data_IF_070952546746
#
_entry.id   IF_070952546746
#
_cell.length_a   1.000
_cell.length_b   1.000
_cell.length_c   1.000
_cell.angle_alpha   90.00
_cell.angle_beta   90.00
_cell.angle_gamma   90.00
#
_symmetry.space_group_name_H-M   'P 1'
#
loop_
_entity.id
_entity.type
_entity.pdbx_description
1 polymer ?
#
# COMPACT_ATOMS: atom_id res chain seq x y z
N UNK A 1 -58.31 21.70 1.51
CA UNK A 1 -56.92 21.32 2.14
C UNK A 1 -55.81 22.05 1.39
N UNK A 2 -55.72 22.89 1.26
CA UNK A 2 -53.96 23.13 0.60
C UNK A 2 -53.33 21.64 1.16
N UNK A 3 -52.92 20.44 0.40
CA UNK A 3 -52.19 19.71 0.42
C UNK A 3 -50.53 20.22 0.49
N UNK A 4 -50.13 20.64 1.05
CA UNK A 4 -48.39 21.02 1.33
C UNK A 4 -48.01 19.83 0.34
N UNK A 5 -47.64 19.91 -0.82
CA UNK A 5 -46.52 18.70 -1.06
C UNK A 5 -45.19 18.95 -0.50
N UNK A 6 -44.94 18.44 0.41
CA UNK A 6 -43.61 18.42 1.04
C UNK A 6 -42.71 17.88 -0.04
N UNK A 7 -41.49 19.23 -0.71
CA UNK A 7 -40.44 18.01 -1.45
C UNK A 7 -39.52 17.31 -0.48
N UNK A 8 -39.79 15.93 -0.59
CA UNK A 8 -39.45 15.30 0.22
C UNK A 8 -37.87 15.36 -0.55
N UNK A 9 -37.08 15.93 0.55
CA UNK A 9 -35.44 15.71 0.19
C UNK A 9 -35.05 14.55 -0.46
N UNK A 10 -35.01 13.81 -1.41
CA UNK A 10 -34.73 12.51 -1.62
C UNK A 10 -32.94 12.60 -1.23
N UNK A 11 -32.98 12.07 -0.20
CA UNK A 11 -31.39 11.84 0.68
C UNK A 11 -30.75 11.05 -0.28
N UNK A 12 -30.06 11.76 -0.88
CA UNK A 12 -29.63 10.87 -2.41
C UNK A 12 -28.88 9.71 -1.06
N UNK A 13 -29.33 8.42 -1.04
CA UNK A 13 -28.53 7.57 -0.21
C UNK A 13 -27.00 7.44 -0.50
N UNK A 14 -26.32 7.54 0.53
CA UNK A 14 -24.82 7.77 0.35
C UNK A 14 -24.24 5.97 0.78
N UNK A 15 -23.56 5.29 0.57
CA UNK A 15 -23.15 4.28 0.74
C UNK A 15 -22.08 3.95 1.34
N UNK A 16 -21.14 3.39 1.73
CA UNK A 16 -19.55 3.33 1.75
C UNK A 16 -19.21 1.79 2.27
N UNK A 17 -18.09 1.56 1.89
CA UNK A 17 -17.49 0.32 1.83
C UNK A 17 -16.14 0.73 2.34
N UNK A 18 -15.47 0.00 3.35
CA UNK A 18 -14.27 -0.18 4.15
C UNK A 18 -13.67 -1.51 3.54
N UNK A 19 -12.21 -1.38 3.52
CA UNK A 19 -11.17 -2.30 3.30
C UNK A 19 -10.04 -2.24 3.75
N UNK A 20 -9.38 -3.15 3.94
CA UNK A 20 -8.11 -3.01 4.55
C UNK A 20 -7.02 -4.27 4.51
N UNK A 21 -5.95 -3.63 4.07
CA UNK A 21 -4.53 -4.26 3.41
C UNK A 21 -3.23 -3.86 4.69
N UNK A 22 -2.61 -4.55 4.24
CA UNK A 22 -1.38 -4.87 4.90
C UNK A 22 0.31 -4.90 4.19
N UNK A 23 0.85 -4.06 3.99
CA UNK A 23 1.89 -4.15 2.92
C UNK A 23 3.75 -4.09 3.84
N UNK A 24 3.93 -5.23 3.72
CA UNK A 24 5.87 -5.26 4.25
C UNK A 24 6.46 -5.45 2.87
N UNK A 25 7.73 -4.86 3.24
CA UNK A 25 8.87 -4.06 2.59
C UNK A 25 10.21 -4.25 3.26
N UNK A 26 11.16 -4.85 2.43
CA UNK A 26 12.78 -4.64 2.28
C UNK A 26 13.45 -3.11 1.68
N UNK A 27 14.38 -2.77 2.45
CA UNK A 27 14.88 -2.07 2.11
C UNK A 27 16.30 -1.35 1.04
N UNK A 28 16.96 -2.85 0.79
CA UNK A 28 18.20 -3.10 0.10
C UNK A 28 17.72 -3.67 -1.25
N UNK A 29 16.21 -3.54 -1.38
CA UNK A 29 16.44 -3.44 -3.49
C UNK A 29 17.30 -2.64 -4.00
N UNK A 30 18.34 -3.16 -4.97
CA UNK A 30 17.82 -4.60 -5.51
C UNK A 30 18.86 -5.37 -4.93
N UNK A 31 19.50 -5.56 -4.50
CA UNK A 31 20.78 -6.20 -3.43
C UNK A 31 20.01 -6.87 -3.01
N UNK A 32 20.73 -8.30 -2.51
CA UNK A 32 20.04 -9.38 -1.66
C UNK A 32 19.94 -9.08 -0.46
N UNK A 33 18.72 -8.29 0.12
CA UNK A 33 18.70 -8.39 1.32
C UNK A 33 18.67 -10.02 2.73
N UNK A 34 18.42 -9.63 3.71
CA UNK A 34 17.61 -10.86 4.43
C UNK A 34 16.71 -11.47 4.62
N UNK A 35 15.73 -10.48 4.00
CA UNK A 35 14.36 -10.67 3.47
C UNK A 35 13.68 -11.16 4.74
N UNK A 36 13.69 -10.53 5.78
CA UNK A 36 12.80 -10.70 6.75
C UNK A 36 11.52 -9.94 6.87
N UNK A 37 11.45 -9.14 6.10
CA UNK A 37 10.09 -8.44 5.37
C UNK A 37 9.93 -7.22 6.78
N UNK A 38 10.55 -6.71 7.44
CA UNK A 38 10.67 -5.60 8.82
C UNK A 38 10.93 -4.63 8.67
N UNK A 39 11.36 -4.26 7.56
CA UNK A 39 11.47 -2.80 7.25
C UNK A 39 10.88 -1.25 7.59
N UNK A 40 9.61 -2.04 6.74
CA UNK A 40 8.45 -1.07 6.94
C UNK A 40 7.47 -1.47 6.47
N UNK A 41 6.64 -1.82 7.36
CA UNK A 41 5.22 -2.00 7.36
C UNK A 41 3.99 -0.97 7.91
N UNK A 42 2.93 -1.23 6.81
CA UNK A 42 2.13 -0.56 6.62
C UNK A 42 0.76 -0.79 6.76
N UNK A 43 0.16 -0.45 7.78
CA UNK A 43 -1.57 -1.09 7.63
C UNK A 43 -1.48 0.23 6.58
N UNK A 44 -3.38 -0.16 5.51
CA UNK A 44 -4.40 0.69 5.03
C UNK A 44 -5.50 0.48 5.01
N UNK A 45 -6.08 1.30 5.34
CA UNK A 45 -7.37 1.22 5.20
C UNK A 45 -8.07 2.22 4.46
N UNK A 46 -8.83 2.17 3.12
CA UNK A 46 -9.73 2.53 2.59
C UNK A 46 -11.24 2.60 2.47
N UNK A 47 -11.46 4.16 2.55
CA UNK A 47 -13.23 4.21 2.80
C UNK A 47 -13.93 4.92 1.65
N UNK A 48 -14.75 4.41 0.87
CA UNK A 48 -15.08 4.49 -0.31
C UNK A 48 -16.41 4.88 0.05
N UNK A 49 -17.08 6.33 -0.44
CA UNK A 49 -18.79 7.05 -0.19
C UNK A 49 -18.58 6.69 -1.79
N UNK A 50 -20.26 6.21 -2.36
CA UNK A 50 -20.60 6.51 -3.68
C UNK A 50 -22.27 6.94 -3.22
N UNK A 51 -22.69 7.06 -4.51
CA UNK A 51 -24.18 7.51 -4.41
C UNK A 51 -25.26 6.48 -4.41
N UNK A 52 -26.13 6.40 -4.93
CA UNK A 52 -27.41 5.54 -5.21
C UNK A 52 -27.47 4.96 -6.37
N UNK A 53 -26.31 5.75 -7.48
CA UNK A 53 -26.49 5.08 -8.88
C UNK A 53 -24.94 4.22 -9.14
N UNK A 54 -24.11 4.04 -7.88
CA UNK A 54 -22.80 3.52 -7.40
C UNK A 54 -21.58 4.47 -8.87
N UNK A 55 -21.64 5.61 -8.81
CA UNK A 55 -20.58 6.58 -8.82
C UNK A 55 -19.69 6.86 -7.03
N UNK A 56 -18.75 7.02 -7.54
CA UNK A 56 -17.47 7.36 -6.36
C UNK A 56 -17.58 8.64 -6.09
N UNK A 57 -18.21 9.01 -4.58
CA UNK A 57 -18.12 10.69 -4.29
C UNK A 57 -16.97 10.93 -3.62
N UNK A 58 -16.33 10.10 -3.00
CA UNK A 58 -15.56 10.25 -1.94
C UNK A 58 -14.20 8.94 -1.77
N UNK A 59 -13.25 9.12 -1.76
CA UNK A 59 -12.35 8.20 -1.12
C UNK A 59 -10.89 8.58 -0.39
N UNK A 60 -10.98 7.76 0.93
CA UNK A 60 -10.59 8.11 1.84
C UNK A 60 -9.19 6.85 2.34
N UNK A 61 -7.94 7.40 1.96
CA UNK A 61 -7.20 6.50 2.08
C UNK A 61 -5.96 6.61 3.40
N UNK A 62 -6.25 5.66 4.12
CA UNK A 62 -5.39 6.27 5.59
C UNK A 62 -4.13 5.06 5.90
N UNK A 63 -3.16 5.77 5.89
CA UNK A 63 -2.13 4.53 5.97
C UNK A 63 -1.80 4.95 6.93
N UNK A 64 -1.27 3.95 8.13
CA UNK A 64 -0.27 3.79 9.69
C UNK A 64 0.80 3.15 9.22
N UNK A 65 2.14 3.41 9.42
CA UNK A 65 2.96 2.35 9.19
C UNK A 65 3.14 2.26 10.91
N UNK A 66 3.57 0.45 11.08
CA UNK A 66 3.67 0.07 12.15
C UNK A 66 4.60 0.11 12.63
N UNK A 67 5.15 -0.24 14.22
CA UNK A 67 6.38 -0.27 14.52
C UNK A 67 6.47 -1.66 14.64
N UNK A 68 8.11 -1.78 14.19
CA UNK A 68 8.42 -3.49 14.50
C UNK A 68 9.45 -3.60 15.32
N UNK A 69 9.72 -5.02 15.57
CA UNK A 69 10.99 -5.30 16.52
C UNK A 69 12.40 -5.76 15.62
N UNK A 70 13.09 -4.72 15.38
CA UNK A 70 14.09 -5.00 14.04
C UNK A 70 13.59 -3.95 13.22
N UNK A 71 14.07 -2.52 13.46
CA UNK A 71 13.79 -1.84 12.84
C UNK A 71 14.63 -1.08 11.48
N UNK A 72 14.34 -1.02 10.57
CA UNK A 72 14.83 -0.66 9.14
C UNK A 72 16.10 0.49 9.55
N UNK A 73 17.51 -0.04 9.51
CA UNK A 73 18.34 0.67 9.37
C UNK A 73 18.27 2.31 8.59
N UNK A 74 17.50 2.46 7.58
CA UNK A 74 17.57 3.49 6.91
C UNK A 74 16.10 4.24 7.25
N UNK A 75 16.47 5.30 6.62
CA UNK A 75 15.54 6.17 6.46
C UNK A 75 14.54 5.82 4.79
N UNK A 76 13.05 5.27 5.38
CA UNK A 76 12.44 5.04 4.40
C UNK A 76 10.95 6.02 4.00
N UNK A 77 11.55 6.87 3.58
CA UNK A 77 9.70 6.95 2.77
C UNK A 77 8.70 6.43 2.75
N UNK A 78 7.59 6.40 2.85
CA UNK A 78 6.30 6.13 2.32
C UNK A 78 5.84 6.68 0.89
N UNK A 79 5.28 6.03 0.13
CA UNK A 79 4.61 6.71 -1.38
C UNK A 79 3.42 5.73 -1.32
N UNK A 80 2.58 6.42 -2.49
CA UNK A 80 1.48 5.95 -3.43
C UNK A 80 1.23 6.89 -4.35
N UNK A 81 1.15 6.16 -5.33
CA UNK A 81 0.73 6.46 -6.83
C UNK A 81 -0.53 5.80 -6.98
N UNK A 82 -1.24 6.72 -7.45
CA UNK A 82 -2.67 6.75 -7.82
C UNK A 82 -3.04 6.77 -9.59
N UNK A 83 -3.61 6.08 -10.07
CA UNK A 83 -4.01 6.51 -11.64
C UNK A 83 -4.34 7.55 -11.94
N UNK A 84 -3.79 8.30 -12.72
CA UNK A 84 -4.00 9.62 -13.01
C UNK A 84 -5.14 10.63 -13.21
N UNK A 85 -5.93 9.65 -13.81
CA UNK A 85 -7.51 10.06 -14.47
C UNK A 85 -8.54 9.73 -13.41
N UNK A 86 -7.64 9.23 -12.37
CA UNK A 86 -9.01 8.96 -10.89
C UNK A 86 -8.01 9.49 -9.84
N UNK A 87 -7.54 10.46 -10.00
CA UNK A 87 -7.31 11.37 -9.11
C UNK A 87 -8.08 12.38 -8.29
N UNK A 88 -8.82 12.45 -8.86
CA UNK A 88 -10.06 13.85 -8.42
C UNK A 88 -9.60 15.05 -7.81
N UNK A 89 -10.36 15.58 -7.18
CA UNK A 89 -9.51 16.25 -6.60
C UNK A 89 -8.95 15.82 -5.03
N UNK A 90 -7.48 16.15 -4.69
CA UNK A 90 -6.60 15.58 -3.69
C UNK A 90 -6.51 16.50 -2.62
N UNK A 91 -6.83 16.03 -1.16
CA UNK A 91 -6.72 16.58 0.10
C UNK A 91 -5.35 15.62 0.76
N UNK A 92 -4.22 16.32 1.15
CA UNK A 92 -3.14 15.77 1.42
C UNK A 92 -3.02 15.68 3.30
N UNK A 93 -2.56 14.90 3.54
CA UNK A 93 -2.26 15.09 5.21
C UNK A 93 -0.80 15.94 4.77
N UNK A 94 -0.74 16.89 6.31
CA UNK A 94 0.52 17.44 6.49
C UNK A 94 1.65 16.72 6.51
N UNK A 95 2.36 17.51 5.62
CA UNK A 95 4.20 16.85 5.33
C UNK A 95 3.81 16.17 4.63
N UNK A 96 3.12 15.83 3.55
CA UNK A 96 3.22 14.84 2.49
C UNK A 96 3.55 15.75 1.46
N UNK A 97 3.98 15.33 0.56
CA UNK A 97 4.99 15.93 -0.76
C UNK A 97 3.78 15.65 -2.31
N UNK A 98 2.94 16.19 -2.77
CA UNK A 98 2.12 15.95 -4.01
C UNK A 98 3.43 15.78 -5.38
N UNK A 99 3.63 14.81 -6.23
CA UNK A 99 4.19 14.77 -6.94
C UNK A 99 3.40 14.43 -8.18
N UNK A 100 2.46 15.27 -8.64
CA UNK A 100 1.84 15.52 -9.79
C UNK A 100 2.43 15.03 -11.12
N UNK A 101 3.30 14.57 -11.14
CA UNK A 101 4.35 14.26 -12.65
C UNK A 101 4.40 12.94 -12.90
N UNK A 102 4.25 12.34 -11.51
CA UNK A 102 4.15 11.12 -11.56
C UNK A 102 2.94 10.22 -10.84
N UNK A 103 1.77 11.03 -10.53
CA UNK A 103 0.52 10.78 -10.06
C UNK A 103 0.94 10.30 -8.62
N UNK A 104 2.02 10.29 -7.81
CA UNK A 104 2.57 9.93 -6.20
C UNK A 104 1.93 10.56 -5.45
N UNK A 105 2.11 10.66 -4.30
CA UNK A 105 2.38 11.41 -3.00
C UNK A 105 3.19 10.54 -2.12
N UNK A 106 3.98 11.35 -1.67
CA UNK A 106 4.80 11.05 -0.53
C UNK A 106 4.28 11.50 0.05
N UNK A 107 3.88 10.06 1.84
CA UNK A 107 2.94 10.60 2.74
C UNK A 107 3.82 11.00 3.60
N UNK A 108 5.47 10.47 3.93
CA UNK A 108 6.13 10.56 5.00
C UNK A 108 7.49 10.09 4.71
N UNK A 109 8.28 11.44 5.28
CA UNK A 109 9.95 10.49 4.72
C UNK A 109 10.52 9.68 5.44
N UNK A 110 10.33 9.01 6.21
CA UNK A 110 10.49 8.10 6.74
C UNK A 110 9.53 7.25 7.77
N UNK A 111 9.49 6.40 7.84
CA UNK A 111 8.01 5.55 8.08
C UNK A 111 8.71 5.39 9.31
N UNK A 112 9.97 5.35 9.75
CA UNK A 112 10.62 5.01 11.24
C UNK A 112 9.79 6.30 12.18
N UNK A 113 10.35 7.68 12.09
CA UNK A 113 9.89 8.68 12.82
C UNK A 113 8.59 8.57 12.89
N UNK A 114 7.81 8.08 12.42
CA UNK A 114 6.22 8.67 12.49
C UNK A 114 4.97 7.45 12.80
N UNK A 115 5.72 6.39 13.25
CA UNK A 115 5.12 4.75 13.73
C UNK A 115 3.79 5.46 14.52
N UNK A 116 2.87 4.45 14.49
CA UNK A 116 1.17 4.44 14.81
C UNK A 116 0.95 6.29 14.44
N UNK A 117 1.03 7.07 13.37
CA UNK A 117 0.58 8.05 12.96
C UNK A 117 -0.11 8.01 11.62
N UNK A 118 -1.47 8.29 12.13
CA UNK A 118 -1.92 8.26 10.24
C UNK A 118 -1.93 9.55 9.35
N UNK A 119 -1.77 8.80 8.26
CA UNK A 119 -1.76 9.68 6.99
C UNK A 119 -3.01 9.37 6.15
N UNK A 120 -3.92 10.20 5.69
CA UNK A 120 -5.08 10.60 4.69
C UNK A 120 -4.91 11.33 3.76
N UNK A 121 -5.25 10.22 3.09
CA UNK A 121 -5.51 11.11 1.54
C UNK A 121 -6.73 10.79 1.26
N UNK A 122 -7.42 11.99 0.86
CA UNK A 122 -8.83 11.94 0.84
C UNK A 122 -8.88 12.78 -0.86
N UNK A 123 -9.43 12.00 -1.89
CA UNK A 123 -10.05 11.64 -3.28
C UNK A 123 -11.75 12.35 -3.47
N UNK A 124 -11.94 13.16 -3.74
CA UNK A 124 -13.06 13.95 -4.38
C UNK A 124 -13.55 13.95 -5.74
N UNK A 125 -14.56 13.34 -5.80
CA UNK A 125 -14.78 13.37 -7.51
C UNK A 125 -16.38 13.63 -7.54
N UNK A 126 -16.48 14.40 -8.33
CA UNK A 126 -17.87 15.18 -9.10
C UNK A 126 -18.53 14.19 -9.32
N UNK A 127 -19.95 14.22 -8.95
CA UNK A 127 -21.05 13.36 -9.27
C UNK A 127 -21.44 12.92 -10.23
N UNK A 128 -21.32 11.42 -10.71
CA UNK A 128 -21.41 10.69 -11.60
C UNK A 128 -20.42 10.82 -12.48
N UNK A 129 -19.11 10.96 -12.16
CA UNK A 129 -17.92 11.26 -13.24
C UNK A 129 -17.39 9.82 -13.22
N UNK A 130 -17.46 9.17 -11.73
CA UNK A 130 -16.69 7.55 -11.82
C UNK A 130 -17.52 7.00 -11.20
N UNK A 131 -17.82 5.81 -12.24
CA UNK A 131 -18.37 4.87 -11.91
C UNK A 131 -17.54 3.71 -10.73
N UNK A 132 -17.97 3.25 -9.83
CA UNK A 132 -17.55 2.74 -8.40
C UNK A 132 -16.65 1.32 -9.47
N UNK A 133 -16.81 0.91 -10.09
CA UNK A 133 -16.53 -0.70 -11.05
C UNK A 133 -15.65 -0.54 -11.59
N UNK A 134 -15.20 0.67 -12.20
CA UNK A 134 -13.82 1.48 -13.19
C UNK A 134 -13.30 1.86 -11.42
N UNK A 135 -13.54 2.24 -10.43
CA UNK A 135 -12.20 2.60 -9.52
C UNK A 135 -11.13 1.33 -9.25
N UNK A 136 -9.52 1.89 -9.39
CA UNK A 136 -9.16 1.46 -9.19
C UNK A 136 -8.43 0.17 -8.00
N UNK A 137 -8.87 -0.75 -7.73
CA UNK A 137 -9.06 -1.45 -6.36
C UNK A 137 -7.40 -1.55 -5.81
N UNK A 138 -6.45 -1.84 -6.65
CA UNK A 138 -5.32 -1.87 -6.24
C UNK A 138 -4.13 -0.68 -6.30
N UNK A 139 -4.10 -0.14 -5.04
CA UNK A 139 -3.03 0.93 -5.60
C UNK A 139 -1.76 0.68 -5.80
N UNK A 140 -0.89 1.73 -6.06
CA UNK A 140 0.66 1.15 -6.21
C UNK A 140 1.49 2.38 -5.12
N UNK A 141 0.92 1.26 -3.64
CA UNK A 141 2.36 1.48 -2.58
C UNK A 141 3.54 0.95 -2.51
N UNK A 142 4.71 2.13 -2.34
CA UNK A 142 5.70 1.68 -2.51
C UNK A 142 6.65 2.71 -1.53
N UNK A 143 7.81 2.05 -1.22
CA UNK A 143 8.88 2.57 -0.35
C UNK A 143 9.55 3.28 -1.42
N UNK A 144 10.80 4.22 -0.62
CA UNK A 144 11.99 4.95 -1.17
C UNK A 144 12.85 4.79 -0.19
N UNK A 145 13.64 4.01 -0.79
CA UNK A 145 14.72 3.67 0.67
C UNK A 145 15.84 5.19 0.41
N UNK A 146 16.46 4.57 1.89
CA UNK A 146 17.47 5.83 1.85
C UNK A 146 17.09 7.06 1.12
N UNK A 147 15.81 7.33 1.68
CA UNK A 147 15.42 8.89 1.11
C UNK A 147 15.65 10.03 1.41
N UNK A 148 15.97 10.82 -0.28
CA UNK A 148 16.12 12.20 0.16
C UNK A 148 15.60 13.43 -0.77
N UNK A 149 15.13 14.33 -0.27
CA UNK A 149 13.99 15.35 -0.56
C UNK A 149 14.36 15.59 -1.64
N UNK A 150 13.71 15.43 -2.74
CA UNK A 150 13.40 16.01 -3.97
C UNK A 150 14.63 15.39 -5.31
N UNK A 151 14.87 14.06 -4.54
CA UNK A 151 16.02 13.86 -5.63
C UNK A 151 15.39 12.76 -6.52
N UNK A 152 16.04 12.49 -7.77
CA UNK A 152 15.62 12.08 -8.82
C UNK A 152 16.37 10.87 -8.71
N UNK A 153 16.31 9.83 -9.67
CA UNK A 153 16.71 8.68 -9.41
C UNK A 153 17.29 8.08 -8.50
N UNK A 154 16.32 7.49 -7.65
CA UNK A 154 15.98 7.20 -6.57
C UNK A 154 15.83 5.63 -6.65
N UNK A 155 15.75 5.25 -5.70
CA UNK A 155 15.39 3.30 -5.13
C UNK A 155 14.10 3.54 -4.79
N UNK A 156 13.08 2.88 -5.68
CA UNK A 156 11.94 2.40 -5.30
C UNK A 156 11.53 1.19 -5.29
N UNK A 157 10.87 0.80 -4.14
CA UNK A 157 10.59 -1.13 -3.81
C UNK A 157 9.29 -1.10 -3.80
N UNK A 158 8.54 -1.69 -4.60
CA UNK A 158 7.29 -1.79 -5.11
C UNK A 158 6.67 -3.32 -5.14
N UNK A 159 5.17 -3.16 -4.80
CA UNK A 159 4.91 -5.16 -4.88
C UNK A 159 5.17 -5.03 -6.32
N UNK A 160 5.45 -6.74 -6.22
CA UNK A 160 5.51 -7.28 -7.70
C UNK A 160 3.65 -7.07 -8.60
N UNK A 161 4.79 -7.06 -10.23
CA UNK A 161 3.62 -6.67 -11.15
C UNK A 161 3.26 -5.03 -11.10
N UNK A 162 3.93 -4.21 -10.10
CA UNK A 162 3.56 -2.41 -10.07
C UNK A 162 5.05 -1.81 -10.95
N UNK A 163 4.47 -0.95 -11.36
CA UNK A 163 5.72 -0.34 -11.93
C UNK A 163 5.99 0.78 -11.55
N UNK A 164 7.28 0.89 -11.53
CA UNK A 164 8.29 2.39 -10.67
C UNK A 164 7.55 3.20 -11.55
N UNK A 165 7.63 4.37 -11.01
CA UNK A 165 7.52 6.22 -10.96
C UNK A 165 8.55 6.32 -12.31
N UNK A 166 8.56 7.68 -12.85
CA UNK A 166 9.81 7.81 -13.71
C UNK A 166 10.73 8.47 -12.91
N UNK A 167 10.94 8.61 -11.41
CA UNK A 167 12.05 9.14 -10.86
C UNK A 167 12.34 8.20 -10.40
N UNK A 168 12.18 6.58 -10.50
CA UNK A 168 12.51 5.47 -10.35
C UNK A 168 14.39 5.23 -10.79
N UNK A 169 15.16 5.04 -10.08
CA UNK A 169 16.69 4.90 -10.96
C UNK A 169 16.97 3.69 -12.02
N UNK A 170 16.90 4.45 -13.49
CA UNK A 170 16.48 3.25 -14.44
C UNK A 170 17.66 2.02 -14.52
N UNK A 171 19.21 2.26 -14.02
CA UNK A 171 19.96 1.39 -13.34
C UNK A 171 19.46 0.33 -12.80
N UNK A 172 18.49 0.23 -11.42
CA UNK A 172 18.24 -0.75 -11.25
C UNK A 172 16.88 -1.50 -11.38
N UNK A 173 16.55 -0.90 -12.35
CA UNK A 173 15.19 -1.49 -13.41
C UNK A 173 15.35 -2.75 -14.27
N UNK A 174 14.89 -3.92 -14.01
CA UNK A 174 15.07 -4.52 -14.98
C UNK A 174 14.63 -5.01 -16.03
N UNK A 175 14.60 -5.47 -17.02
CA UNK A 175 14.00 -5.75 -18.58
C UNK A 175 12.78 -5.97 -18.43
N UNK A 176 12.05 -6.81 -17.62
CA UNK A 176 11.17 -7.44 -17.57
C UNK A 176 9.96 -6.80 -16.13
N UNK A 177 9.03 -6.43 -16.17
CA UNK A 177 8.34 -5.67 -14.89
C UNK A 177 8.04 -6.17 -14.28
N UNK A 178 7.93 -7.64 -14.25
CA UNK A 178 8.04 -8.50 -13.26
C UNK A 178 9.24 -9.12 -12.37
N UNK A 179 9.84 -9.39 -13.19
CA UNK A 179 11.70 -9.38 -12.48
C UNK A 179 12.15 -8.22 -11.63
N UNK A 180 11.22 -7.24 -11.52
CA UNK A 180 11.66 -6.15 -10.60
C UNK A 180 11.79 -6.17 -9.58
N UNK A 181 10.81 -6.15 -8.88
CA UNK A 181 10.37 -6.62 -7.44
C UNK A 181 10.86 -8.03 -6.52
N UNK A 182 10.98 -8.88 -7.61
CA UNK A 182 11.76 -10.18 -6.98
C UNK A 182 13.43 -10.10 -7.27
N UNK A 183 13.75 -10.65 -5.56
CA UNK A 183 14.91 -10.84 -5.78
C UNK A 183 15.45 -11.29 -6.82
N UNK A 184 17.33 -10.99 -7.21
CA UNK A 184 18.18 -11.79 -8.78
C UNK A 184 17.78 -13.11 -8.67
N UNK A 185 17.81 -13.96 -7.81
CA UNK A 185 17.57 -15.87 -7.51
C UNK A 185 15.86 -16.15 -8.08
N UNK A 186 15.12 -14.62 -7.91
CA UNK A 186 13.58 -14.90 -8.62
C UNK A 186 12.89 -15.25 -7.68
N UNK A 187 13.22 -15.50 -6.21
CA UNK A 187 13.16 -16.09 -4.91
C UNK A 187 11.81 -15.50 -4.12
N UNK A 188 12.43 -14.68 -3.66
CA UNK A 188 11.50 -13.65 -2.68
C UNK A 188 10.76 -12.23 -3.39
N UNK A 189 9.93 -11.85 -3.29
CA UNK A 189 9.52 -10.41 -3.32
C UNK A 189 10.46 -9.80 -2.27
N UNK A 190 10.42 -8.26 -2.53
CA UNK A 190 10.75 -7.25 -1.58
C UNK A 190 10.01 -6.61 -1.09
N UNK A 191 8.67 -6.82 -1.56
CA UNK A 191 7.56 -6.32 -0.85
C UNK A 191 6.60 -7.06 -1.15
N UNK A 192 5.37 -7.17 0.16
CA UNK A 192 4.15 -8.14 0.03
C UNK A 192 3.30 -7.15 0.53
N UNK A 193 2.12 -8.10 -0.22
CA UNK A 193 0.56 -7.88 0.36
C UNK A 193 -0.09 -8.43 1.05
N UNK A 194 -0.56 -8.54 2.24
CA UNK A 194 -1.55 -9.82 2.85
C UNK A 194 -2.82 -9.33 2.24
N UNK A 195 -3.42 -10.59 1.95
CA UNK A 195 -5.14 -10.66 1.46
C UNK A 195 -6.13 -9.42 2.41
N UNK A 196 -6.51 -8.74 1.36
CA UNK A 196 -7.58 -7.83 1.80
C UNK A 196 -8.58 -8.21 2.59
N UNK A 197 -8.85 -7.33 3.84
CA UNK A 197 -10.05 -7.43 4.99
C UNK A 197 -11.07 -6.73 4.84
N UNK A 198 -12.30 -6.69 4.72
CA UNK A 198 -13.81 -5.76 5.00
C UNK A 198 -14.15 -5.53 6.15
N UNK A 199 -15.27 -4.85 5.90
CA UNK A 199 -15.93 -4.30 7.11
C UNK A 199 -15.33 -3.92 8.85
N UNK A 200 -15.34 -4.31 9.92
CA UNK A 200 -14.36 -4.24 10.84
C UNK A 200 -13.68 -5.38 11.23
N UNK A 201 -13.08 -6.25 10.19
CA UNK A 201 -12.01 -6.76 10.36
C UNK A 201 -10.88 -5.86 11.21
N UNK A 202 -10.70 -5.13 10.39
CA UNK A 202 -9.73 -4.31 10.38
C UNK A 202 -7.93 -4.46 9.60
N UNK A 203 -6.91 -4.53 9.44
CA UNK A 203 -5.92 -4.98 8.58
C UNK A 203 -5.48 -6.25 9.47
N UNK A 204 -5.10 -7.08 8.38
CA UNK A 204 -4.28 -8.17 8.84
C UNK A 204 -2.87 -7.57 9.26
N UNK A 205 -2.87 -8.12 11.13
CA UNK A 205 -1.65 -7.87 11.42
C UNK A 205 -0.72 -9.55 11.69
N UNK A 206 0.77 -9.75 11.39
CA UNK A 206 1.33 -10.56 11.40
C UNK A 206 2.46 -10.32 12.29
N UNK A 207 2.99 -11.46 12.89
CA UNK A 207 4.43 -10.87 13.40
C UNK A 207 5.40 -11.22 12.20
N UNK A 208 6.22 -9.68 12.76
CA UNK A 208 7.38 -9.98 11.67
C UNK A 208 8.37 -10.85 11.57
N UNK A 209 9.47 -11.48 11.10
CA UNK A 209 10.77 -12.00 11.40
C UNK A 209 11.21 -11.26 11.69
N UNK A 210 12.19 -12.00 12.78
CA UNK A 210 13.55 -11.47 13.58
C UNK A 210 14.21 -10.94 12.35
N UNK A 211 14.35 -9.65 13.16
CA UNK A 211 15.84 -8.73 12.18
C UNK A 211 17.02 -10.30 11.72
N UNK A 212 17.87 -9.98 10.13
CA UNK A 212 18.38 -11.29 9.93
C UNK A 212 18.25 -12.49 9.73
N UNK A 213 16.78 -13.07 9.92
CA UNK A 213 16.09 -14.07 9.83
C UNK A 213 14.97 -14.34 8.86
N UNK A 214 15.60 -14.62 7.73
CA UNK A 214 14.79 -14.99 6.56
C UNK A 214 13.10 -15.23 6.80
N UNK A 215 11.95 -14.40 6.64
CA UNK A 215 10.91 -14.93 6.65
C UNK A 215 10.38 -16.63 6.06
N UNK A 216 11.36 -17.06 5.86
CA UNK A 216 10.52 -18.42 5.26
C UNK A 216 10.81 -19.24 6.60
N UNK A 217 12.46 -19.16 6.96
CA UNK A 217 12.58 -19.84 8.38
C UNK A 217 11.88 -19.83 9.53
N UNK A 218 10.60 -18.80 9.38
CA UNK A 218 10.17 -18.19 10.71
C UNK A 218 8.35 -18.55 10.12
N UNK A 219 8.13 -18.88 8.91
CA UNK A 219 6.95 -18.85 7.99
C UNK A 219 7.46 -20.07 6.84
N UNK A 220 7.32 -21.12 7.43
CA UNK A 220 7.53 -22.23 6.27
C UNK A 220 6.83 -22.10 5.36
N UNK A 221 5.58 -22.50 5.23
CA UNK A 221 4.33 -22.12 3.92
C UNK A 221 4.56 -20.95 3.02
N UNK A 222 5.58 -19.75 3.48
CA UNK A 222 5.62 -18.24 3.10
C UNK A 222 6.49 -19.13 1.32
N UNK A 223 7.23 -19.41 1.62
CA UNK A 223 8.02 -20.21 -0.13
C UNK A 223 6.99 -20.62 -0.27
N UNK A 224 6.27 -21.50 -0.71
CA UNK A 224 5.31 -22.11 -1.25
C UNK A 224 4.09 -21.30 -1.62
N UNK A 225 3.53 -20.25 -0.95
CA UNK A 225 3.18 -19.00 -1.61
C UNK A 225 3.32 -17.88 -2.55
N UNK A 226 4.87 -17.88 -2.63
CA UNK A 226 5.81 -17.47 -3.39
C UNK A 226 5.26 -18.30 -4.89
N UNK A 227 6.34 -19.26 -4.57
CA UNK A 227 6.21 -19.93 -5.36
C UNK A 227 5.21 -20.16 -6.60
N UNK A 228 4.23 -19.99 -6.10
CA UNK A 228 2.25 -20.52 -6.54
C UNK A 228 1.99 -19.05 -6.89
N UNK A 229 2.75 -18.01 -6.88
CA UNK A 229 2.75 -16.29 -7.13
C UNK A 229 1.19 -15.95 -6.26
N UNK A 230 1.06 -16.62 -5.35
CA UNK A 230 0.16 -16.22 -4.34
C UNK A 230 -1.53 -17.05 -4.74
N UNK A 231 -1.14 -18.35 -5.44
CA UNK A 231 -2.50 -19.38 -5.72
C UNK A 231 -2.81 -19.82 -4.44
N UNK A 232 -1.44 -20.39 -3.46
CA UNK A 232 -1.63 -21.09 -2.73
C UNK A 232 -1.22 -20.69 -1.08
N UNK A 233 -1.16 -21.14 -0.45
CA UNK A 233 -0.95 -20.78 1.60
C UNK A 233 -1.01 -19.44 1.76
N UNK A 234 -2.45 -18.76 0.94
CA UNK A 234 -3.14 -17.75 1.29
C UNK A 234 -3.24 -16.99 2.60
N UNK A 235 -2.82 -17.84 3.49
CA UNK A 235 -3.06 -18.14 4.99
C UNK A 235 -1.11 -18.67 5.45
N UNK A 236 -0.42 -18.27 5.26
CA UNK A 236 0.99 -18.17 5.81
C UNK A 236 1.14 -17.71 6.57
N UNK A 237 0.93 -16.44 6.78
CA UNK A 237 0.87 -15.62 8.35
C UNK A 237 0.73 -16.09 9.41
N UNK A 238 -0.56 -16.80 9.40
CA UNK A 238 -1.22 -17.14 10.76
C UNK A 238 -0.48 -18.18 10.94
N UNK A 239 1.23 -18.85 10.44
CA UNK A 239 1.40 -20.35 11.13
C UNK A 239 2.83 -19.59 11.35
N UNK A 240 3.20 -18.86 12.27
CA UNK A 240 4.73 -18.19 12.86
C UNK A 240 5.15 -19.37 13.53
N UNK A 241 6.37 -19.78 13.17
CA UNK A 241 7.32 -20.52 14.04
C UNK A 241 8.26 -19.68 14.66
N UNK A 242 8.74 -19.78 15.75
CA UNK A 242 10.08 -18.52 16.18
C UNK A 242 11.12 -19.67 16.05
N UNK A 243 11.88 -18.99 15.17
CA UNK A 243 13.43 -19.73 14.83
C UNK A 243 13.72 -20.28 16.56
N UNK A 244 14.25 -21.16 16.24
CA UNK A 244 15.02 -21.82 17.70
C UNK A 244 16.55 -21.09 17.40
N UNK A 245 16.54 -20.40 18.96
CA UNK A 245 17.84 -19.52 18.93
C UNK A 245 18.93 -20.81 18.93
#
# INVERSE_FOLDING_TARGET
LRMSRGLGDVYKRQSSETTYRTYAYEDIWPNGGDYDLNDVIIEHKRAISFNSNNYVLKVEDTFVPVQQSGAATYSNAFAVQYVASQRGSIELPAGAVDETETSSVILFPDAKSVQGNEFTVTRTFADNTLPKKNLESDLNPFIIAQYTAGADNRTEVHLPKKKATGKANAEQIGAEDDAYYINKDGKYPFAIMLPATTGTEGPIRFTPAKETVRIDLEYPDFAKWVESNGATNNDWYLYYQSSKE
#
